data_IF_971588207005
#
_entry.id   IF_971588207005
#
_cell.length_a   1.000
_cell.length_b   1.000
_cell.length_c   1.000
_cell.angle_alpha   90.00
_cell.angle_beta   90.00
_cell.angle_gamma   90.00
#
_symmetry.space_group_name_H-M   'P 1'
#
loop_
_entity.id
_entity.type
_entity.pdbx_description
1 polymer ?
#
# COMPACT_ATOMS: atom_id res chain seq x y z
N UNK A 1 12.25 14.73 2.28
CA UNK A 1 11.19 14.70 0.98
C UNK A 1 9.52 14.10 1.35
N UNK A 2 8.83 14.85 2.15
CA UNK A 2 7.72 14.49 2.65
C UNK A 2 6.47 13.40 1.69
N UNK A 3 6.48 11.89 2.64
CA UNK A 3 5.65 11.50 1.61
C UNK A 3 4.38 11.88 1.75
N UNK A 4 3.51 12.48 0.61
CA UNK A 4 2.28 13.44 0.78
C UNK A 4 1.13 12.34 1.22
N UNK A 5 0.44 12.67 2.14
CA UNK A 5 -0.58 12.29 2.98
C UNK A 5 -1.85 11.51 1.91
N UNK A 6 -2.05 10.03 1.75
CA UNK A 6 -2.93 9.86 1.01
C UNK A 6 -4.22 10.18 0.75
N UNK A 7 -4.73 10.60 -0.15
CA UNK A 7 -5.95 11.33 -0.79
C UNK A 7 -6.93 9.57 -1.14
N UNK A 8 -8.06 9.18 -0.28
CA UNK A 8 -8.84 8.44 0.00
C UNK A 8 -9.62 8.44 -1.09
N UNK A 9 -10.20 9.33 -1.92
CA UNK A 9 -10.96 9.93 -3.06
C UNK A 9 -10.59 10.05 -4.27
N UNK A 10 -8.86 9.96 -4.40
CA UNK A 10 -8.18 10.01 -5.78
C UNK A 10 -7.01 8.95 -6.04
N UNK A 11 -7.15 8.30 -6.87
CA UNK A 11 -6.20 7.35 -6.28
C UNK A 11 -6.75 7.13 -8.45
N UNK A 12 -5.46 6.55 -9.05
CA UNK A 12 -5.45 5.77 -10.37
C UNK A 12 -5.10 4.70 -10.66
N UNK A 13 -5.86 3.51 -11.60
CA UNK A 13 -5.54 2.23 -11.60
C UNK A 13 -4.82 2.07 -12.06
N UNK A 14 -3.34 1.69 -11.75
CA UNK A 14 -2.33 0.94 -12.83
C UNK A 14 -2.47 -0.08 -12.74
N UNK A 15 -2.43 -0.79 -13.86
CA UNK A 15 -2.68 -2.34 -14.44
C UNK A 15 -1.27 -3.00 -14.33
N UNK A 16 -0.45 -2.20 -14.61
CA UNK A 16 0.62 -2.78 -15.23
C UNK A 16 1.86 -1.71 -14.39
N UNK A 17 2.79 -1.97 -13.71
CA UNK A 17 4.16 -1.29 -13.20
C UNK A 17 5.14 -2.23 -13.13
N UNK A 18 6.35 -1.81 -13.50
CA UNK A 18 7.76 -1.73 -13.17
C UNK A 18 8.44 -1.42 -12.46
N UNK A 19 9.01 -1.60 -11.25
CA UNK A 19 9.83 -1.58 -10.30
C UNK A 19 10.53 -2.00 -9.96
N UNK A 20 12.37 -1.40 -9.45
CA UNK A 20 13.23 -1.63 -9.21
C UNK A 20 14.06 -1.93 -7.87
N UNK A 21 13.25 -1.31 -6.70
CA UNK A 21 13.56 -1.50 -5.24
C UNK A 21 12.32 -2.42 -4.45
N UNK A 22 11.71 -2.45 -4.91
CA UNK A 22 9.99 -2.80 -4.20
C UNK A 22 8.44 -2.12 -4.75
N UNK A 23 7.78 -3.49 -4.81
CA UNK A 23 6.41 -3.69 -4.99
C UNK A 23 5.60 -3.61 -3.85
N UNK A 24 4.41 -2.88 -3.70
CA UNK A 24 3.05 -4.03 -2.84
C UNK A 24 1.60 -3.68 -3.73
N UNK A 25 0.96 -4.58 -3.78
CA UNK A 25 -0.29 -4.65 -4.59
C UNK A 25 -1.11 -5.87 -3.63
N UNK A 26 -2.14 -4.97 -3.89
CA UNK A 26 -3.57 -5.48 -2.80
C UNK A 26 -4.74 -4.91 -3.63
N UNK A 27 -5.91 -5.22 -3.13
CA UNK A 27 -7.78 -5.08 -3.43
C UNK A 27 -7.97 -3.65 -3.25
N UNK A 28 -7.35 -2.60 -2.48
CA UNK A 28 -7.38 -1.70 -2.10
C UNK A 28 -6.49 -0.44 -1.90
N UNK A 29 -6.45 0.87 -2.81
CA UNK A 29 -5.21 1.62 -3.71
C UNK A 29 -4.87 2.10 -1.88
N UNK A 30 -5.34 2.10 -0.84
CA UNK A 30 -4.68 2.86 0.28
C UNK A 30 -4.12 1.86 0.99
N UNK A 31 -4.73 0.66 0.74
CA UNK A 31 -3.82 -0.30 1.43
C UNK A 31 -2.02 -0.92 1.32
N UNK A 32 -1.71 -0.80 -0.57
CA UNK A 32 -0.85 -0.63 -0.88
C UNK A 32 -0.25 0.31 -0.67
N UNK A 33 -0.36 1.33 -0.46
CA UNK A 33 0.15 2.58 -0.38
C UNK A 33 0.43 2.78 0.87
N UNK A 34 0.26 2.26 1.93
CA UNK A 34 0.26 2.25 3.18
C UNK A 34 1.37 1.06 3.64
N UNK A 35 1.60 -0.09 2.81
CA UNK A 35 2.61 -0.99 2.44
C UNK A 35 4.05 -0.46 1.45
N UNK A 36 3.37 0.31 0.82
CA UNK A 36 4.87 0.98 0.25
C UNK A 36 5.20 2.00 1.08
N UNK A 37 4.56 2.82 2.33
CA UNK A 37 5.29 3.73 2.84
C UNK A 37 6.06 3.06 3.99
N UNK A 38 5.83 1.91 4.08
CA UNK A 38 6.42 0.99 5.23
C UNK A 38 7.78 0.48 4.27
N UNK A 39 7.95 0.55 3.31
CA UNK A 39 9.14 0.11 2.66
C UNK A 39 10.09 1.15 2.75
N UNK A 40 9.32 2.31 2.21
CA UNK A 40 9.77 3.91 1.88
C UNK A 40 10.67 4.14 3.31
N UNK A 41 10.07 3.90 4.67
CA UNK A 41 10.32 3.90 5.87
C UNK A 41 11.90 3.09 6.21
N UNK A 42 11.83 1.92 5.56
CA UNK A 42 13.43 1.37 6.04
C UNK A 42 12.86 -0.25 6.42
N UNK A 43 11.15 -0.53 6.28
CA UNK A 43 10.91 -1.70 6.47
C UNK A 43 10.93 -2.74 5.43
N UNK A 44 11.09 -4.22 5.64
CA UNK A 44 11.32 -5.23 4.70
C UNK A 44 9.92 -5.56 4.23
N UNK A 45 9.75 -6.61 3.45
CA UNK A 45 9.13 -6.82 2.31
C UNK A 45 7.55 -7.66 3.36
N UNK A 46 8.25 -8.15 4.86
CA UNK A 46 7.30 -9.01 6.02
C UNK A 46 6.38 -7.63 6.49
N UNK A 47 7.35 -6.28 7.01
CA UNK A 47 6.93 -5.60 7.72
C UNK A 47 5.66 -4.56 7.14
N UNK A 48 6.30 -4.64 5.33
CA UNK A 48 4.73 -3.94 4.71
C UNK A 48 3.76 -5.08 4.05
N UNK A 49 3.92 -6.14 4.23
CA UNK A 49 2.73 -7.05 4.34
C UNK A 49 1.83 -6.87 5.34
N UNK A 50 2.55 -6.80 6.42
CA UNK A 50 1.88 -6.97 7.85
C UNK A 50 0.99 -5.65 7.71
N UNK A 51 1.53 -4.17 7.15
CA UNK A 51 1.00 -3.07 7.57
C UNK A 51 -0.23 -2.97 6.49
N UNK A 52 -0.12 -3.96 4.98
CA UNK A 52 -0.71 -3.48 3.97
C UNK A 52 -2.31 -4.54 4.66
N UNK A 53 -1.63 -5.69 5.20
CA UNK A 53 -3.18 -6.51 6.09
C UNK A 53 -3.95 -5.79 6.95
N UNK A 54 -3.19 -5.15 7.59
CA UNK A 54 -3.65 -4.41 8.89
C UNK A 54 -4.73 -2.91 8.54
N UNK A 55 -4.26 -2.74 6.97
CA UNK A 55 -5.07 -1.43 6.40
C UNK A 55 -6.13 -1.90 5.88
N UNK A 56 -5.83 -3.51 5.05
CA UNK A 56 -7.37 -4.05 4.46
C UNK A 56 -8.31 -4.46 5.36
N UNK A 57 -7.85 -4.97 6.55
CA UNK A 57 -8.89 -5.15 7.58
C UNK A 57 -10.30 -3.75 7.97
N UNK A 58 -9.52 -2.55 7.72
CA UNK A 58 -10.25 -1.30 8.34
C UNK A 58 -10.40 -1.10 6.72
N UNK A 59 -10.11 -1.12 5.36
CA UNK A 59 -10.29 -0.31 4.49
C UNK A 59 -10.85 -1.08 3.19
N UNK A 60 -10.64 -2.64 3.45
CA UNK A 60 -11.87 -3.00 2.87
C UNK A 60 -12.44 -4.68 3.68
N UNK A 61 -13.25 -4.07 4.59
CA UNK A 61 -14.41 -5.08 5.56
C UNK A 61 -14.89 -6.24 4.95
N UNK A 62 -15.26 -6.28 3.55
CA UNK A 62 -15.74 -6.68 2.87
C UNK A 62 -15.22 -8.12 2.20
N UNK A 63 -13.87 -8.13 2.44
CA UNK A 63 -12.97 -9.11 1.93
C UNK A 63 -13.12 -10.45 3.84
N UNK A 64 -12.90 -11.24 3.35
CA UNK A 64 -12.72 -12.83 3.91
C UNK A 64 -11.58 -12.68 4.62
#
# INVERSE_FOLDING_TARGET
MIAKSPDPYKYSITKSQVVTNGAVVSAHPLASEVGLMILKQGGNAIDAAIATQLALAVVYPGAG
#
